data_IF_506959172576
#
_entry.id   IF_506959172576
#
_cell.length_a   1.000
_cell.length_b   1.000
_cell.length_c   1.000
_cell.angle_alpha   90.00
_cell.angle_beta   90.00
_cell.angle_gamma   90.00
#
_symmetry.space_group_name_H-M   'P 1'
#
loop_
_entity.id
_entity.type
_entity.pdbx_description
1 polymer ?
#
# COMPACT_ATOMS: atom_id res chain seq x y z
N UNK A 1 4.17 25.26 -19.92
CA UNK A 1 4.04 25.06 -18.39
C UNK A 1 2.83 24.61 -17.92
N UNK A 2 1.71 24.66 -18.55
CA UNK A 2 0.00 23.71 -18.35
C UNK A 2 0.51 22.08 -18.89
N UNK A 3 1.36 21.50 -19.60
CA UNK A 3 1.62 20.06 -19.60
C UNK A 3 1.98 19.77 -18.09
N UNK A 4 2.73 20.49 -17.26
CA UNK A 4 3.98 19.88 -16.39
C UNK A 4 3.08 20.01 -15.34
N UNK A 5 2.11 20.54 -15.14
CA UNK A 5 0.87 20.16 -13.79
C UNK A 5 0.03 18.98 -14.00
N UNK A 6 -0.36 18.80 -14.81
CA UNK A 6 -1.42 17.42 -15.77
C UNK A 6 -0.31 16.31 -15.05
N UNK A 7 0.68 16.07 -14.87
CA UNK A 7 1.26 14.48 -15.03
C UNK A 7 1.43 14.34 -13.21
N UNK A 8 1.19 15.13 -12.57
CA UNK A 8 0.54 14.53 -11.00
C UNK A 8 -0.41 13.89 -10.58
N UNK A 9 -1.64 14.38 -11.45
CA UNK A 9 -2.57 13.78 -11.42
C UNK A 9 -3.01 11.90 -11.66
N UNK A 10 -2.62 11.47 -12.70
CA UNK A 10 -3.07 10.49 -12.59
C UNK A 10 -2.21 9.50 -11.26
N UNK A 11 -2.63 8.75 -10.65
CA UNK A 11 -2.08 7.98 -9.50
C UNK A 11 -1.51 6.61 -9.86
N UNK A 12 -1.49 6.71 -10.86
CA UNK A 12 -1.04 5.12 -11.80
C UNK A 12 0.21 4.97 -12.38
N UNK A 13 0.15 6.72 -12.61
CA UNK A 13 1.41 6.93 -13.36
C UNK A 13 2.77 7.48 -12.27
N UNK A 14 2.25 8.26 -10.79
CA UNK A 14 3.18 8.17 -9.51
C UNK A 14 3.03 7.09 -9.37
N UNK A 15 2.30 6.54 -8.97
CA UNK A 15 3.01 4.90 -8.58
C UNK A 15 3.83 4.35 -9.43
N UNK A 16 3.70 4.04 -10.34
CA UNK A 16 4.97 3.62 -11.49
C UNK A 16 5.62 4.19 -11.16
N UNK A 17 5.66 5.78 -11.44
CA UNK A 17 7.27 6.55 -11.56
C UNK A 17 8.15 6.22 -10.13
N UNK A 18 7.42 6.37 -8.90
CA UNK A 18 8.07 5.69 -7.56
C UNK A 18 8.58 4.07 -7.85
N UNK A 19 7.28 3.21 -8.33
CA UNK A 19 8.00 1.97 -8.58
C UNK A 19 9.35 2.16 -9.07
N UNK A 20 9.64 2.96 -10.50
CA UNK A 20 10.78 2.72 -11.29
C UNK A 20 11.57 3.54 -10.62
N UNK A 21 11.93 4.50 -9.87
CA UNK A 21 12.67 4.99 -9.45
C UNK A 21 13.07 4.32 -8.29
N UNK A 22 12.47 3.03 -7.70
CA UNK A 22 12.91 2.59 -6.45
C UNK A 22 13.76 1.58 -6.98
N UNK A 23 13.15 1.15 -7.86
CA UNK A 23 14.38 -0.08 -8.40
C UNK A 23 15.64 0.41 -8.88
N UNK A 24 15.55 1.52 -9.88
CA UNK A 24 16.98 2.14 -9.98
C UNK A 24 17.98 2.26 -9.59
N UNK A 25 17.06 3.20 -8.69
CA UNK A 25 17.69 4.31 -7.08
C UNK A 25 18.71 2.83 -6.30
N UNK A 26 17.68 2.01 -6.15
CA UNK A 26 17.93 1.26 -4.79
C UNK A 26 18.22 -0.39 -5.11
N UNK A 27 17.90 -0.69 -5.90
CA UNK A 27 18.79 -2.12 -6.52
C UNK A 27 19.56 -1.97 -7.39
N UNK A 28 19.91 -1.42 -8.60
CA UNK A 28 20.90 -1.06 -9.11
C UNK A 28 22.03 -0.30 -8.87
N UNK A 29 21.17 0.71 -7.93
CA UNK A 29 22.84 1.72 -6.89
C UNK A 29 22.91 2.19 -8.37
N UNK A 30 22.11 3.06 -9.05
CA UNK A 30 21.97 4.11 -10.06
C UNK A 30 21.79 5.50 -9.73
N UNK A 31 23.33 6.39 -9.08
CA UNK A 31 23.11 7.31 -8.73
C UNK A 31 22.50 8.16 -10.03
N UNK A 32 21.30 9.19 -9.91
CA UNK A 32 20.66 9.93 -11.17
C UNK A 32 21.98 10.63 -11.47
N UNK A 33 22.51 10.79 -12.66
CA UNK A 33 23.15 11.98 -13.69
C UNK A 33 22.15 13.79 -13.57
N UNK A 34 21.04 12.98 -14.00
CA UNK A 34 19.80 14.06 -14.09
C UNK A 34 19.02 14.16 -12.99
N UNK A 35 17.95 15.33 -12.99
CA UNK A 35 17.54 15.72 -11.71
C UNK A 35 16.72 14.89 -12.25
N UNK A 36 15.71 14.67 -12.96
CA UNK A 36 14.52 13.74 -13.56
C UNK A 36 14.13 12.62 -12.57
N UNK A 37 14.77 11.60 -12.00
CA UNK A 37 14.93 10.90 -10.95
C UNK A 37 14.45 11.62 -9.70
N UNK A 38 14.68 12.48 -9.40
CA UNK A 38 14.62 12.74 -7.76
C UNK A 38 13.05 13.43 -7.71
N UNK A 39 12.45 13.37 -8.62
CA UNK A 39 10.78 14.08 -8.84
C UNK A 39 9.98 12.56 -8.04
N UNK A 40 10.50 11.68 -8.36
CA UNK A 40 9.93 10.57 -7.99
C UNK A 40 10.33 9.85 -6.80
N UNK A 41 9.52 10.29 -5.59
CA UNK A 41 9.44 9.74 -4.17
C UNK A 41 10.01 7.99 -4.62
N UNK A 42 10.64 7.21 -3.92
CA UNK A 42 11.06 6.08 -3.84
C UNK A 42 10.13 5.29 -2.37
N UNK A 43 9.76 4.33 -2.53
CA UNK A 43 9.02 3.77 -1.55
C UNK A 43 9.66 2.92 -0.51
N UNK A 44 11.39 3.18 -0.14
CA UNK A 44 12.16 3.05 0.46
C UNK A 44 12.32 4.32 1.27
N UNK A 45 12.97 4.34 2.59
CA UNK A 45 13.47 5.39 2.99
C UNK A 45 15.15 5.44 2.62
N UNK A 46 15.42 6.58 2.59
CA UNK A 46 16.91 7.04 2.32
C UNK A 46 17.81 6.10 2.98
N UNK A 47 17.41 6.10 4.27
CA UNK A 47 18.37 5.68 5.30
C UNK A 47 18.50 4.37 5.38
N UNK A 48 17.55 3.46 4.67
CA UNK A 48 17.57 2.19 4.97
C UNK A 48 17.74 1.77 3.69
N UNK A 49 19.11 1.45 2.95
CA UNK A 49 20.02 0.97 1.75
C UNK A 49 18.83 -0.30 2.00
N UNK A 50 18.77 -1.18 0.77
CA UNK A 50 19.03 -2.80 0.81
C UNK A 50 20.45 -3.09 0.81
N UNK A 51 20.81 -3.01 1.49
CA UNK A 51 22.09 -3.81 1.79
C UNK A 51 21.49 -5.44 1.78
N UNK A 52 21.93 -6.61 0.70
CA UNK A 52 21.52 -7.48 0.59
C UNK A 52 21.72 -8.12 2.04
N UNK A 53 20.85 -7.92 2.90
CA UNK A 53 20.44 -8.61 4.21
C UNK A 53 19.68 -10.30 3.45
N UNK A 54 20.53 -11.25 3.80
CA UNK A 54 19.51 -12.20 3.91
C UNK A 54 18.46 -12.11 4.15
N UNK A 55 17.18 -12.81 3.88
CA UNK A 55 16.06 -12.79 4.39
C UNK A 55 15.77 -12.88 5.83
N UNK A 56 15.91 -11.37 6.17
CA UNK A 56 15.21 -11.37 8.46
C UNK A 56 13.93 -12.40 8.26
N UNK A 57 13.85 -13.63 8.60
CA UNK A 57 12.48 -14.34 9.35
C UNK A 57 11.36 -13.30 9.43
N UNK A 58 10.42 -13.32 8.13
CA UNK A 58 8.60 -12.73 9.08
C UNK A 58 8.55 -13.17 9.74
N UNK A 59 8.65 -12.23 10.91
CA UNK A 59 7.74 -12.28 12.26
C UNK A 59 6.58 -12.52 11.97
N UNK A 60 5.61 -13.62 12.66
CA UNK A 60 4.76 -13.69 12.55
C UNK A 60 4.17 -12.59 14.13
N UNK A 61 2.72 -12.50 13.68
CA UNK A 61 2.25 -11.68 15.26
C UNK A 61 0.46 -12.14 15.02
N UNK A 62 0.22 -12.52 16.27
CA UNK A 62 -1.39 -12.50 16.10
C UNK A 62 -1.98 -11.57 16.92
N UNK A 63 -3.16 -10.95 16.24
CA UNK A 63 -4.11 -9.91 16.94
C UNK A 63 -5.58 -10.31 16.47
N UNK A 64 -6.33 -10.25 17.92
CA UNK A 64 -8.09 -10.50 17.23
C UNK A 64 -8.38 -11.95 16.81
N UNK A 65 -7.21 -12.97 17.41
CA UNK A 65 -7.47 -14.69 16.71
C UNK A 65 -6.75 -14.44 14.90
N UNK A 66 -6.18 -13.49 14.60
CA UNK A 66 -5.61 -13.56 13.12
C UNK A 66 -4.18 -13.30 13.05
N UNK A 67 -3.53 -14.36 12.63
CA UNK A 67 -2.23 -14.61 12.88
C UNK A 67 -1.45 -14.60 11.05
N UNK A 68 -0.57 -13.07 11.56
CA UNK A 68 -0.28 -12.09 10.46
C UNK A 68 1.19 -12.42 9.91
N UNK A 69 1.67 -12.78 8.82
CA UNK A 69 2.80 -12.62 8.11
C UNK A 69 2.94 -11.33 7.13
N UNK A 70 4.39 -11.02 6.64
CA UNK A 70 4.80 -9.95 6.17
C UNK A 70 4.55 -10.68 4.81
N UNK A 71 3.73 -10.47 3.84
CA UNK A 71 3.74 -11.05 2.61
C UNK A 71 4.05 -9.71 1.29
N UNK A 72 4.65 -10.38 0.51
CA UNK A 72 5.22 -10.05 -0.70
C UNK A 72 4.25 -10.21 -1.99
N UNK A 73 3.29 -9.43 -2.21
CA UNK A 73 2.54 -9.52 -3.58
C UNK A 73 3.00 -9.22 -4.93
N UNK A 74 2.97 -10.12 -5.80
CA UNK A 74 3.51 -9.95 -7.22
C UNK A 74 2.02 -9.78 -8.08
N UNK A 75 0.71 -9.33 -7.43
CA UNK A 75 -0.04 -9.18 -8.30
C UNK A 75 -1.15 -7.99 -7.52
N UNK A 76 -1.73 -6.95 -8.26
CA UNK A 76 -2.80 -5.84 -7.31
C UNK A 76 -3.48 -6.42 -6.28
N UNK A 77 -2.86 -6.42 -5.01
CA UNK A 77 -4.19 -6.69 -3.61
C UNK A 77 -4.16 -5.33 -3.36
N UNK A 78 -5.75 -5.26 -3.12
CA UNK A 78 -6.55 -4.47 -2.30
C UNK A 78 -6.58 -4.88 -0.79
N UNK A 79 -6.09 -3.99 -0.48
CA UNK A 79 -6.20 -4.09 1.76
C UNK A 79 -8.14 -4.25 1.72
N UNK A 80 -8.39 -4.88 3.02
CA UNK A 80 -9.44 -5.47 3.85
C UNK A 80 -9.87 -4.20 4.38
N UNK A 81 -9.35 -3.30 4.74
CA UNK A 81 -9.60 -2.52 6.09
C UNK A 81 -10.37 -1.03 5.32
N UNK A 82 -9.28 -0.49 4.26
CA UNK A 82 -9.51 0.63 3.80
C UNK A 82 -9.60 0.32 2.42
N UNK A 83 -9.57 -0.71 1.87
CA UNK A 83 -10.53 -0.68 0.28
C UNK A 83 -9.37 -0.36 -0.48
N UNK A 84 -8.23 0.15 -0.34
CA UNK A 84 -7.05 1.05 -1.34
C UNK A 84 -6.09 -0.64 -2.02
N UNK A 85 -5.46 -0.53 -2.79
CA UNK A 85 -4.43 -0.72 -3.27
C UNK A 85 -3.20 -1.12 -2.44
N UNK A 86 -2.95 -2.37 -1.88
CA UNK A 86 -1.63 -2.51 -1.02
C UNK A 86 -0.19 -2.33 -2.21
N UNK A 87 0.35 -0.92 -2.77
CA UNK A 87 1.76 -0.99 -3.12
C UNK A 87 3.18 -0.54 -2.09
N UNK A 88 4.38 -0.75 -3.14
CA UNK A 88 5.50 -0.52 -2.74
C UNK A 88 6.01 -2.05 -3.38
N UNK A 89 7.13 -2.13 -2.78
CA UNK A 89 8.40 -3.21 -3.79
C UNK A 89 9.06 -4.31 -1.89
N UNK A 90 9.41 -5.11 -1.97
CA UNK A 90 9.36 -5.98 -0.99
C UNK A 90 7.57 -6.73 0.29
N UNK A 91 7.77 -6.64 0.83
CA UNK A 91 6.61 -7.26 1.57
C UNK A 91 5.46 -6.33 2.21
N UNK A 92 5.13 -5.88 1.09
CA UNK A 92 4.25 -4.70 1.10
C UNK A 92 2.80 -4.60 2.22
N UNK A 93 2.61 -5.32 2.74
CA UNK A 93 1.36 -5.38 3.56
C UNK A 93 1.88 -6.56 4.60
N UNK A 94 0.27 -6.82 5.29
CA UNK A 94 0.20 -8.05 6.27
C UNK A 94 -0.87 -9.38 5.31
N UNK A 95 -0.49 -10.08 5.14
CA UNK A 95 -1.52 -11.60 5.14
C UNK A 95 -1.94 -12.27 6.31
N UNK A 96 -3.50 -12.58 6.75
CA UNK A 96 -3.98 -13.74 7.92
C UNK A 96 -3.54 -14.81 7.11
N UNK A 97 -2.87 -16.06 7.88
CA UNK A 97 -2.51 -17.37 7.78
C UNK A 97 -3.98 -17.96 7.66
N UNK A 98 -4.65 -17.72 8.54
CA UNK A 98 -5.68 -17.84 9.00
C UNK A 98 -7.28 -18.48 8.03
N UNK A 99 -7.71 -16.80 7.76
CA UNK A 99 -8.62 -16.30 6.77
C UNK A 99 -8.12 -15.73 5.67
N UNK A 100 -6.32 -15.13 5.53
CA UNK A 100 -6.41 -15.06 4.12
C UNK A 100 -6.69 -13.53 3.92
N UNK A 101 -7.13 -12.54 4.96
CA UNK A 101 -7.37 -11.54 4.52
C UNK A 101 -6.15 -10.29 4.34
N UNK A 102 -5.73 -9.68 3.90
CA UNK A 102 -4.42 -8.83 2.91
C UNK A 102 -5.02 -7.75 3.53
N UNK A 103 -3.85 -6.50 4.34
CA UNK A 103 -3.89 -5.75 5.28
C UNK A 103 -2.61 -4.69 4.84
N UNK A 104 -2.55 -3.87 4.31
CA UNK A 104 -1.57 -2.62 4.80
C UNK A 104 -1.15 -2.74 5.87
N UNK A 105 0.73 -2.53 5.89
CA UNK A 105 1.24 -1.99 7.51
C UNK A 105 0.58 -1.28 8.53
N UNK A 106 -0.23 0.16 8.13
CA UNK A 106 -0.29 0.81 9.42
C UNK A 106 -1.93 0.09 9.51
N UNK A 107 -2.86 -0.31 8.45
CA UNK A 107 -3.94 -0.88 8.68
C UNK A 107 -3.99 -1.77 10.14
N UNK A 108 -2.87 -2.81 10.18
CA UNK A 108 -3.53 -4.01 10.95
C UNK A 108 -3.49 -3.52 12.33
N UNK A 109 -3.25 -2.04 12.42
CA UNK A 109 -3.31 -2.02 13.82
C UNK A 109 -4.88 -1.32 14.13
N UNK A 110 -5.15 -0.74 13.01
CA UNK A 110 -6.48 0.00 13.17
C UNK A 110 -7.77 -1.13 13.16
N UNK A 111 -7.36 -2.69 12.27
CA UNK A 111 -8.01 -3.30 12.10
C UNK A 111 -8.83 -4.13 13.61
N UNK A 112 -9.86 -4.23 13.70
CA UNK A 112 -10.69 -4.47 14.80
C UNK A 112 -11.89 -5.61 15.48
N UNK A 113 -11.93 -5.90 13.85
CA UNK A 113 -12.95 -7.45 13.73
C UNK A 113 -12.10 -8.36 13.92
N UNK A 114 -12.75 -9.99 14.21
CA UNK A 114 -12.39 -11.44 15.26
C UNK A 114 -12.10 -11.81 13.96
N UNK A 115 -10.85 -12.89 13.60
CA UNK A 115 -10.77 -13.69 12.67
C UNK A 115 -12.00 -14.66 12.29
N UNK A 116 -12.36 -14.66 11.55
CA UNK A 116 -13.68 -15.35 11.00
C UNK A 116 -13.52 -17.18 10.89
N UNK A 117 -11.87 -17.23 11.26
CA UNK A 117 -11.45 -18.75 11.14
C UNK A 117 -11.07 -18.80 9.56
N UNK A 118 -10.65 -20.27 8.89
CA UNK A 118 -10.48 -20.27 8.00
C UNK A 118 -11.66 -20.37 6.68
N UNK A 119 -11.52 -20.07 5.80
CA UNK A 119 -12.19 -19.67 4.66
C UNK A 119 -12.57 -21.29 4.08
N UNK A 120 -13.52 -21.89 4.61
CA UNK A 120 -13.97 -22.81 3.50
C UNK A 120 -14.79 -22.38 2.47
N UNK A 121 -15.06 -23.73 1.39
CA UNK A 121 -15.93 -22.86 0.31
C UNK A 121 -16.97 -21.99 0.01
N UNK A 122 -18.02 -22.17 1.74
CA UNK A 122 -18.90 -21.24 1.99
C UNK A 122 -18.57 -19.99 2.56
N UNK A 123 -17.43 -19.94 3.11
CA UNK A 123 -17.21 -18.77 3.54
C UNK A 123 -16.76 -17.20 2.53
N UNK A 124 -16.18 -17.50 1.61
CA UNK A 124 -15.74 -16.85 0.36
C UNK A 124 -17.20 -16.02 -0.21
N UNK A 125 -18.35 -16.76 -0.10
CA UNK A 125 -19.57 -15.51 -0.55
C UNK A 125 -19.73 -14.60 0.96
N UNK A 126 -19.25 -14.88 2.68
CA UNK A 126 -19.41 -13.84 3.21
C UNK A 126 -18.40 -12.80 3.07
N UNK A 127 -16.69 -13.13 2.61
CA UNK A 127 -16.32 -11.94 2.10
C UNK A 127 -16.58 -10.89 1.10
N UNK A 128 -17.13 -11.85 0.38
CA UNK A 128 -17.68 -10.83 -1.33
C UNK A 128 -19.67 -9.47 -0.42
N UNK A 129 -19.61 -10.65 0.42
CA UNK A 129 -21.11 -9.63 1.09
C UNK A 129 -20.59 -8.77 2.19
N UNK A 130 -19.73 -8.67 2.92
CA UNK A 130 -18.95 -7.70 3.48
C UNK A 130 -18.24 -6.62 2.62
N UNK A 131 -17.47 -6.81 1.77
CA UNK A 131 -17.19 -6.12 0.82
C UNK A 131 -18.38 -5.62 -0.55
N UNK A 132 -19.27 -6.06 -0.41
CA UNK A 132 -20.76 -5.24 -0.89
C UNK A 132 -21.40 -4.33 -0.12
N UNK A 133 -21.19 -4.71 1.32
CA UNK A 133 -21.90 -3.71 2.37
C UNK A 133 -21.22 -2.39 2.63
N UNK A 134 -19.58 -2.51 2.47
CA UNK A 134 -19.22 -1.16 2.91
C UNK A 134 -18.74 -0.76 1.91
N UNK A 135 -18.71 -0.81 0.57
CA UNK A 135 -18.82 -0.22 -0.68
C UNK A 135 -20.27 0.88 -0.88
N UNK A 136 -21.39 0.65 -0.18
CA UNK A 136 -22.52 1.54 0.21
C UNK A 136 -22.34 2.55 1.04
N UNK A 137 -21.41 2.12 2.42
CA UNK A 137 -21.18 3.24 3.27
C UNK A 137 -20.11 4.33 2.49
N UNK A 138 -19.33 3.93 1.58
CA UNK A 138 -18.39 5.23 0.65
C UNK A 138 -19.16 5.73 0.03
N UNK A 139 -20.40 5.92 -0.78
CA UNK A 139 -21.31 6.73 -1.30
C UNK A 139 -21.68 7.58 -0.97
N UNK A 140 -22.18 7.37 0.69
CA UNK A 140 -22.86 8.08 1.29
C UNK A 140 -21.79 9.45 1.90
N UNK A 141 -20.71 9.16 1.55
CA UNK A 141 -19.63 10.51 2.46
C UNK A 141 -18.67 10.56 1.44
N UNK A 142 -18.54 11.78 0.39
CA UNK A 142 -17.34 11.90 -0.80
C UNK A 142 -16.24 12.57 0.31
N UNK A 143 -16.37 12.87 1.62
CA UNK A 143 -15.47 13.66 2.05
C UNK A 143 -13.92 12.71 2.47
N UNK A 144 -13.27 12.09 1.92
CA UNK A 144 -11.84 11.61 1.69
C UNK A 144 -11.54 11.87 0.58
N UNK A 145 -11.31 13.25 0.36
CA UNK A 145 -10.49 13.65 -1.19
C UNK A 145 -9.28 12.58 -0.83
N UNK A 146 -8.70 12.46 -2.32
CA UNK A 146 -7.07 12.51 -2.46
C UNK A 146 -6.62 14.00 -1.73
N UNK A 147 -5.04 13.45 -1.02
CA UNK A 147 -4.58 14.70 0.05
C UNK A 147 -3.43 15.73 -1.07
N UNK A 148 -5.08 16.46 -0.61
CA UNK A 148 -4.28 18.00 -1.54
C UNK A 148 -3.59 18.46 -0.67
N UNK A 149 -2.08 18.39 -1.06
CA UNK A 149 -1.18 19.45 -0.72
C UNK A 149 -1.34 20.50 -0.12
N UNK A 150 -1.48 21.00 1.08
CA UNK A 150 -1.37 22.40 1.39
C UNK A 150 0.09 23.37 1.09
N UNK A 151 -0.15 24.34 0.13
CA UNK A 151 0.98 25.03 -0.37
C UNK A 151 0.49 26.62 0.16
N UNK A 152 1.34 26.57 0.95
CA UNK A 152 1.36 27.70 1.43
C UNK A 152 1.77 28.98 0.45
N UNK A 153 1.25 30.17 -0.08
CA UNK A 153 2.03 31.55 -0.04
C UNK A 153 1.36 32.66 0.34
N UNK A 154 1.76 33.85 0.44
CA UNK A 154 1.18 34.75 1.02
C UNK A 154 0.93 35.87 -0.11
N UNK A 155 0.33 37.30 0.29
CA UNK A 155 0.47 38.50 -0.04
C UNK A 155 -0.80 39.13 -0.60
N UNK A 156 -1.58 39.66 -0.47
CA UNK A 156 -0.97 41.26 -0.82
C UNK A 156 -1.68 42.19 1.24
#
# INVERSE_FOLDING_TARGET
SEEMEKEISDPRKYYTGAALATVIIRVFGVRSTTHALDRFPTFVNKERSFRPKFIKYSRKFSVLGHTYVAQQYYTVISCYHCHQIIYGIGPQGYQCLVCGINLHRPCVKLYEDNCPGPITKKGIHKLMDFRASKDQRKKQNPHLAPFEKKSSEDKD
#
